data_IF_356004602240
#
_entry.id   IF_356004602240
#
_cell.length_a   1.000
_cell.length_b   1.000
_cell.length_c   1.000
_cell.angle_alpha   90.00
_cell.angle_beta   90.00
_cell.angle_gamma   90.00
#
_symmetry.space_group_name_H-M   'P 1'
#
loop_
_entity.id
_entity.type
_entity.pdbx_description
1 polymer ?
#
# COMPACT_ATOMS: atom_id res chain seq x y z
N UNK A 1 11.55 -2.62 -7.57
CA UNK A 1 10.41 -2.03 -7.91
C UNK A 1 9.84 -1.47 -9.37
N UNK A 2 10.77 -0.55 -10.12
CA UNK A 2 10.44 0.12 -11.35
C UNK A 2 10.19 -0.89 -11.79
N UNK A 3 11.17 -2.07 -12.67
CA UNK A 3 11.42 -3.21 -13.45
C UNK A 3 9.85 -3.91 -13.14
N UNK A 4 9.56 -4.32 -11.78
CA UNK A 4 8.63 -5.26 -11.66
C UNK A 4 7.17 -4.10 -11.58
N UNK A 5 7.11 -3.06 -12.15
CA UNK A 5 6.09 -2.05 -12.25
C UNK A 5 5.84 -1.71 -13.44
N UNK A 6 6.55 -2.25 -14.41
CA UNK A 6 7.07 -1.88 -16.40
C UNK A 6 5.95 -2.89 -17.06
N UNK A 7 5.26 -3.78 -16.38
CA UNK A 7 3.95 -4.76 -16.95
C UNK A 7 3.12 -5.10 -15.95
N UNK A 8 2.81 -4.25 -15.08
CA UNK A 8 1.58 -3.67 -14.26
C UNK A 8 0.91 -2.30 -14.84
N UNK A 9 -0.94 -2.19 -14.88
CA UNK A 9 -1.48 -1.30 -14.86
C UNK A 9 -1.18 -0.64 -14.06
N UNK A 10 -0.84 0.82 -14.09
CA UNK A 10 -1.12 2.37 -12.86
C UNK A 10 -1.69 2.00 -11.68
N UNK A 11 -3.17 1.27 -11.78
CA UNK A 11 -3.35 1.09 -10.59
C UNK A 11 -3.05 0.02 -9.76
N UNK A 12 -2.55 -0.95 -9.99
CA UNK A 12 -1.98 -2.49 -9.85
C UNK A 12 -0.53 -2.45 -9.33
N UNK A 13 0.27 -1.19 -9.77
CA UNK A 13 1.96 -0.79 -9.44
C UNK A 13 1.86 -0.68 -8.25
N UNK A 14 3.05 -1.41 -7.40
CA UNK A 14 3.53 -1.27 -6.05
C UNK A 14 4.05 0.38 -5.80
N UNK A 15 3.54 1.22 -5.29
CA UNK A 15 4.13 2.84 -5.09
C UNK A 15 5.20 2.67 -3.72
N UNK A 16 4.84 1.87 -2.38
CA UNK A 16 5.87 1.97 -1.73
C UNK A 16 5.95 0.61 -1.01
N UNK A 17 6.43 0.19 -0.36
CA UNK A 17 6.85 -1.40 0.62
C UNK A 17 7.66 -0.92 1.45
N UNK A 18 7.92 -1.60 2.95
CA UNK A 18 8.37 -1.72 4.26
C UNK A 18 8.52 -3.13 4.17
N UNK A 19 9.94 -3.31 4.95
CA UNK A 19 9.98 -4.61 5.51
C UNK A 19 9.81 -4.70 7.21
N UNK A 20 9.32 -5.53 7.44
CA UNK A 20 8.70 -5.90 9.02
C UNK A 20 10.00 -5.58 9.42
N UNK A 21 10.10 -5.31 10.64
CA UNK A 21 11.31 -5.61 11.57
C UNK A 21 11.20 -7.13 12.63
N UNK A 22 10.25 -7.64 12.19
CA UNK A 22 10.44 -9.03 13.13
C UNK A 22 9.81 -10.14 11.46
N UNK A 23 10.56 -11.35 11.75
CA UNK A 23 9.75 -12.46 10.90
C UNK A 23 8.26 -12.54 11.48
N UNK A 24 7.45 -13.38 10.49
CA UNK A 24 6.32 -13.66 11.05
C UNK A 24 6.36 -15.57 11.31
N UNK A 25 5.33 -15.89 12.69
CA UNK A 25 5.67 -17.12 13.22
C UNK A 25 4.53 -17.29 13.15
N UNK A 26 3.70 -18.21 12.19
CA UNK A 26 2.44 -19.06 12.78
C UNK A 26 2.13 -20.24 13.77
N UNK A 27 3.61 -20.34 14.84
CA UNK A 27 3.71 -21.03 16.08
C UNK A 27 3.55 -20.07 17.59
N UNK A 28 3.73 -18.99 16.98
CA UNK A 28 3.86 -17.57 18.10
C UNK A 28 2.26 -17.51 18.15
N UNK A 29 1.76 -17.34 19.55
CA UNK A 29 0.29 -16.92 19.86
C UNK A 29 0.46 -15.58 19.65
N UNK A 30 -1.14 -15.34 19.27
CA UNK A 30 -1.80 -13.75 18.95
C UNK A 30 -0.62 -13.51 17.57
N UNK A 31 0.04 -14.00 16.68
CA UNK A 31 0.51 -13.40 15.61
C UNK A 31 -0.52 -12.59 14.63
N UNK A 32 -0.33 -12.22 13.92
CA UNK A 32 -1.36 -12.06 12.48
C UNK A 32 -0.86 -12.92 11.06
N UNK A 33 -0.93 -14.14 11.75
CA UNK A 33 -0.51 -15.17 10.50
C UNK A 33 -1.35 -16.53 10.72
N UNK A 34 -1.75 -17.42 10.22
CA UNK A 34 -2.98 -18.23 10.15
C UNK A 34 -1.08 -19.34 10.15
N UNK A 35 -1.60 -20.27 10.61
CA UNK A 35 -0.80 -21.72 10.16
C UNK A 35 -0.13 -22.11 9.25
N UNK A 36 -1.22 -21.59 7.52
CA UNK A 36 -0.90 -22.13 6.33
C UNK A 36 -0.74 -20.46 5.65
N UNK A 37 0.19 -19.81 6.24
CA UNK A 37 0.90 -18.23 6.08
C UNK A 37 0.09 -17.17 5.66
N UNK A 38 -1.27 -17.43 5.71
CA UNK A 38 -2.50 -16.44 5.61
C UNK A 38 -2.32 -15.34 6.59
N UNK A 39 -2.59 -13.93 5.92
CA UNK A 39 -2.12 -13.01 6.75
C UNK A 39 -3.85 -12.74 7.39
N UNK A 40 -3.70 -12.09 8.96
CA UNK A 40 -4.88 -11.89 9.70
C UNK A 40 -4.80 -10.04 9.50
N UNK A 41 -5.49 -9.93 8.21
CA UNK A 41 -5.42 -8.07 7.95
C UNK A 41 -5.33 -7.00 9.35
N UNK A 42 -6.78 -7.38 9.85
CA UNK A 42 -6.89 -6.71 10.70
C UNK A 42 -5.61 -6.48 12.18
N UNK A 43 -5.28 -7.72 12.64
CA UNK A 43 -4.33 -7.86 13.80
C UNK A 43 -3.03 -7.43 13.13
N UNK A 44 -2.46 -7.26 11.56
CA UNK A 44 -1.75 -7.23 11.39
C UNK A 44 -1.24 -5.14 11.03
N UNK A 45 -2.46 -4.74 10.71
CA UNK A 45 -2.81 -3.37 10.42
C UNK A 45 -2.43 -2.83 12.09
N UNK A 46 -3.03 -3.77 12.85
CA UNK A 46 -2.89 -3.45 14.81
C UNK A 46 -1.76 -3.34 15.38
N UNK A 47 -1.11 -3.87 14.52
CA UNK A 47 0.36 -4.01 15.19
C UNK A 47 1.52 -3.36 14.72
N UNK A 48 1.41 -3.00 13.61
CA UNK A 48 2.14 -1.89 12.59
C UNK A 48 1.88 -1.25 12.54
N UNK A 49 0.83 -0.54 12.84
CA UNK A 49 -0.16 0.53 12.85
C UNK A 49 1.29 1.85 12.24
N UNK A 50 1.88 1.97 13.56
CA UNK A 50 2.52 3.40 12.72
C UNK A 50 3.58 3.13 12.00
N UNK A 51 3.63 1.51 11.38
CA UNK A 51 4.91 1.46 10.10
C UNK A 51 3.51 2.03 8.71
N UNK A 52 2.95 1.36 8.86
CA UNK A 52 1.31 1.71 7.77
C UNK A 52 1.18 2.98 7.94
N UNK A 53 1.25 3.85 8.91
CA UNK A 53 0.49 5.10 9.04
C UNK A 53 1.97 5.85 8.53
N UNK A 54 3.15 5.20 8.86
CA UNK A 54 4.55 5.83 8.27
C UNK A 54 5.04 5.76 6.52
N UNK A 55 3.98 5.03 6.09
CA UNK A 55 4.10 4.82 4.51
C UNK A 55 3.14 6.14 3.91
N UNK A 56 2.24 6.30 4.32
CA UNK A 56 1.57 7.15 3.90
C UNK A 56 1.86 8.69 4.63
N UNK A 57 2.29 9.50 3.31
CA UNK A 57 2.85 10.61 3.61
C UNK A 57 2.03 12.01 2.78
N UNK A 58 2.14 13.36 2.66
CA UNK A 58 1.85 14.05 1.67
C UNK A 58 2.47 13.90 0.19
N UNK A 59 3.16 13.14 0.45
CA UNK A 59 3.73 12.63 -1.24
C UNK A 59 2.91 11.47 -1.82
N UNK A 60 2.84 10.51 -0.87
CA UNK A 60 1.52 9.27 -1.19
C UNK A 60 0.12 10.21 -1.71
N UNK A 61 0.04 11.01 -1.30
CA UNK A 61 -1.72 11.81 -0.61
C UNK A 61 -1.59 12.92 -2.48
N UNK A 62 -0.27 13.67 -2.16
CA UNK A 62 -0.34 14.17 -3.87
C UNK A 62 -0.08 13.23 -4.94
N UNK A 63 0.55 12.01 -5.04
CA UNK A 63 0.12 11.16 -5.83
C UNK A 63 -0.99 10.31 -6.41
N UNK A 64 -1.81 10.67 -5.29
CA UNK A 64 -3.38 10.07 -5.45
C UNK A 64 -4.19 11.38 -5.91
N UNK A 65 -3.70 12.47 -5.89
CA UNK A 65 -4.71 13.53 -6.06
C UNK A 65 -4.17 14.09 -7.42
N UNK A 66 -2.78 13.45 -7.90
CA UNK A 66 -2.63 13.75 -9.19
C UNK A 66 -2.91 12.97 -9.77
N UNK A 67 -3.17 11.38 -9.56
CA UNK A 67 -3.82 10.69 -10.20
C UNK A 67 -5.28 10.71 -10.41
N UNK A 68 -6.13 11.15 -9.63
CA UNK A 68 -7.99 11.44 -9.70
C UNK A 68 -7.79 12.66 -10.37
N UNK A 69 -7.29 13.80 -9.97
CA UNK A 69 -7.30 14.95 -11.17
C UNK A 69 -7.31 14.26 -12.49
N UNK A 70 -7.06 13.97 -12.88
CA UNK A 70 -7.23 13.11 -14.59
C UNK A 70 -8.46 12.57 -14.80
N UNK A 71 -9.03 12.39 -13.80
CA UNK A 71 -10.21 11.76 -13.87
C UNK A 71 -11.54 12.20 -13.87
N UNK A 72 -11.58 13.66 -13.24
CA UNK A 72 -12.74 14.43 -13.00
C UNK A 72 -12.32 15.92 -13.78
N UNK A 73 -12.03 16.03 -14.07
CA UNK A 73 -11.79 17.20 -15.54
C UNK A 73 -12.38 16.85 -16.64
N UNK A 74 -13.97 17.15 -16.58
CA UNK A 74 -14.87 17.09 -18.07
C UNK A 74 -14.69 18.76 -17.84
N UNK A 75 -14.36 19.33 -19.39
CA UNK A 75 -14.63 20.40 -20.41
C UNK A 75 -13.69 21.80 -19.47
N UNK A 76 -12.33 21.68 -19.47
CA UNK A 76 -12.21 22.88 -20.24
C UNK A 76 -10.59 23.30 -21.34
N UNK A 77 -11.72 22.80 -22.89
CA UNK A 77 -11.38 23.52 -23.77
C UNK A 77 -12.01 24.70 -23.85
N UNK A 78 -11.55 26.16 -23.47
CA UNK A 78 -12.05 27.15 -24.31
C UNK A 78 -10.77 27.39 -24.53
N UNK A 79 -10.87 28.07 -26.01
CA UNK A 79 -9.84 28.57 -26.45
C UNK A 79 -9.26 28.34 -27.83
#
# INVERSE_FOLDING_TARGET
>A
IARANETLARVEQVKSFRILPKLLDPEEEGEPVTPTRKLKRALMIERFRDLVESMYDDREERLVHAGVGDLLQPGAQAG
#
